data_IF_921876971559
#
_entry.id   IF_921876971559
#
_cell.length_a   1.000
_cell.length_b   1.000
_cell.length_c   1.000
_cell.angle_alpha   90.00
_cell.angle_beta   90.00
_cell.angle_gamma   90.00
#
_symmetry.space_group_name_H-M   'P 1'
#
loop_
_entity.id
_entity.type
_entity.pdbx_description
1 polymer ?
#
# COMPACT_ATOMS: atom_id res chain seq x y z
N UNK A 1 26.32 29.87 -48.30
CA UNK A 1 24.90 30.48 -47.64
C UNK A 1 25.69 31.43 -46.27
N UNK A 2 24.69 32.41 -46.13
CA UNK A 2 24.89 33.42 -45.09
C UNK A 2 24.95 32.66 -43.52
N UNK A 3 25.13 33.41 -42.75
CA UNK A 3 25.09 33.23 -41.06
C UNK A 3 23.95 33.90 -41.32
N UNK A 4 23.20 34.74 -41.39
CA UNK A 4 22.04 35.37 -41.49
C UNK A 4 20.60 34.81 -41.70
N UNK A 5 21.53 33.99 -43.35
CA UNK A 5 20.14 33.09 -44.18
C UNK A 5 19.80 31.93 -42.93
N UNK A 6 20.90 31.24 -42.19
CA UNK A 6 20.65 30.23 -41.38
C UNK A 6 19.65 30.56 -39.94
N UNK A 7 19.92 31.65 -39.71
CA UNK A 7 19.28 32.19 -38.45
C UNK A 7 17.84 32.43 -38.53
N UNK A 8 17.55 33.25 -39.89
CA UNK A 8 16.37 33.46 -40.66
C UNK A 8 15.55 31.94 -40.96
N UNK A 9 15.73 31.14 -40.93
CA UNK A 9 15.18 29.65 -41.65
C UNK A 9 15.06 29.04 -39.99
N UNK A 10 16.54 28.83 -39.37
CA UNK A 10 15.95 28.62 -38.02
C UNK A 10 14.87 29.51 -37.04
N UNK A 11 15.29 30.74 -37.09
CA UNK A 11 13.40 31.22 -36.41
C UNK A 11 11.90 31.28 -36.68
N UNK A 12 12.56 31.09 -38.29
CA UNK A 12 10.90 30.87 -38.82
C UNK A 12 10.30 29.39 -38.34
N UNK A 13 11.05 28.72 -38.38
CA UNK A 13 11.30 26.76 -37.96
C UNK A 13 10.77 26.88 -36.58
N UNK A 14 10.96 27.28 -36.09
CA UNK A 14 10.99 27.45 -34.26
C UNK A 14 9.46 28.67 -34.21
N UNK A 15 8.99 29.44 -35.00
CA UNK A 15 7.73 30.18 -34.57
C UNK A 15 6.75 29.26 -35.47
N UNK A 16 6.96 28.27 -36.14
CA UNK A 16 6.39 27.12 -37.47
C UNK A 16 5.89 26.11 -36.25
N UNK A 17 7.41 25.62 -35.25
CA UNK A 17 6.75 24.54 -34.42
C UNK A 17 5.81 25.45 -33.10
N UNK A 18 6.31 26.26 -32.65
CA UNK A 18 5.36 27.31 -31.69
C UNK A 18 3.54 27.25 -31.98
N UNK A 19 3.40 27.99 -33.56
CA UNK A 19 1.90 27.81 -33.70
C UNK A 19 1.27 26.30 -34.36
N UNK A 20 1.84 25.45 -34.21
CA UNK A 20 1.59 23.96 -34.27
C UNK A 20 1.18 23.20 -32.95
N UNK A 21 2.11 23.51 -31.81
CA UNK A 21 1.71 23.00 -30.64
C UNK A 21 0.19 23.97 -30.16
N UNK A 22 0.65 24.91 -29.98
CA UNK A 22 -0.44 25.78 -29.63
C UNK A 22 -2.03 25.45 -30.19
N UNK A 23 -2.15 24.95 -31.38
CA UNK A 23 -3.12 24.45 -32.63
C UNK A 23 -3.67 23.18 -31.72
N UNK A 24 -2.82 22.53 -31.49
CA UNK A 24 -2.41 21.13 -30.41
C UNK A 24 -3.41 21.14 -29.49
N UNK A 25 -3.92 22.30 -28.47
CA UNK A 25 -4.27 22.27 -27.86
C UNK A 25 -2.97 21.93 -26.53
N UNK A 26 -1.62 21.77 -26.72
CA UNK A 26 -1.09 22.00 -25.77
C UNK A 26 -0.74 23.28 -24.59
N UNK A 27 -0.58 23.59 -23.42
CA UNK A 27 -1.21 24.82 -22.83
C UNK A 27 0.24 24.89 -22.88
N UNK A 28 1.12 25.21 -23.90
CA UNK A 28 2.79 26.05 -23.46
C UNK A 28 3.28 26.93 -22.12
N UNK A 29 3.37 26.27 -21.17
CA UNK A 29 3.99 27.71 -20.12
C UNK A 29 4.54 29.03 -21.12
N UNK A 30 4.25 30.46 -20.66
CA UNK A 30 4.02 31.39 -21.17
C UNK A 30 5.26 32.02 -21.15
N UNK A 31 5.89 31.09 -19.81
CA UNK A 31 7.34 31.91 -19.62
C UNK A 31 8.39 30.20 -19.01
N UNK A 32 9.06 30.60 -19.67
CA UNK A 32 10.43 29.56 -19.38
C UNK A 32 11.30 30.53 -18.61
N UNK A 33 10.53 31.12 -17.52
CA UNK A 33 11.36 31.44 -16.50
C UNK A 33 12.27 30.13 -15.38
N UNK A 34 13.34 30.69 -15.32
CA UNK A 34 13.94 29.84 -14.58
C UNK A 34 13.44 29.26 -13.17
N UNK A 35 12.36 30.22 -12.73
CA UNK A 35 11.34 30.13 -11.93
C UNK A 35 10.70 29.02 -11.36
N UNK A 36 10.38 28.37 -12.88
CA UNK A 36 9.31 27.04 -12.74
C UNK A 36 10.61 25.76 -11.87
N UNK A 37 12.04 25.87 -11.61
CA UNK A 37 12.68 25.17 -10.70
C UNK A 37 12.86 25.91 -9.33
N UNK A 38 11.75 25.95 -8.46
CA UNK A 38 11.88 26.29 -7.08
C UNK A 38 12.87 24.99 -6.11
N UNK A 39 14.13 25.04 -6.38
CA UNK A 39 14.93 24.77 -5.33
C UNK A 39 15.32 25.74 -4.45
N UNK A 40 14.80 26.42 -4.11
CA UNK A 40 14.56 27.34 -2.10
C UNK A 40 15.76 26.58 -1.25
N UNK A 41 16.89 26.42 -1.40
CA UNK A 41 17.81 25.52 -0.31
C UNK A 41 17.04 26.27 1.11
N UNK A 42 15.90 25.79 1.62
CA UNK A 42 15.54 26.21 2.63
C UNK A 42 14.51 25.48 3.29
N UNK A 43 14.89 24.80 4.13
CA UNK A 43 13.39 23.68 4.83
C UNK A 43 12.82 22.82 4.40
N UNK A 44 13.27 22.26 3.05
CA UNK A 44 12.53 21.56 2.45
C UNK A 44 11.70 20.44 3.22
N UNK A 45 10.33 20.39 3.88
CA UNK A 45 9.38 19.50 3.53
C UNK A 45 9.58 18.37 3.14
N UNK A 46 10.52 17.27 2.93
CA UNK A 46 10.88 16.76 2.15
C UNK A 46 9.65 15.85 1.43
N UNK A 47 8.52 15.65 2.39
CA UNK A 47 7.35 15.17 1.07
C UNK A 47 6.35 16.11 1.05
N UNK A 48 5.89 16.78 0.19
CA UNK A 48 4.25 17.45 0.27
C UNK A 48 3.05 16.78 -0.09
N UNK A 49 2.87 16.89 1.60
CA UNK A 49 0.97 16.23 1.71
C UNK A 49 0.27 16.91 0.91
N UNK A 50 -0.13 16.74 -0.37
CA UNK A 50 -1.54 17.16 -0.04
C UNK A 50 -2.02 16.01 -1.47
N UNK A 51 -3.62 15.84 -0.60
CA UNK A 51 -4.32 14.64 -1.20
C UNK A 51 -4.35 14.92 -2.61
N UNK A 52 -3.73 13.87 -3.57
CA UNK A 52 -4.18 13.48 -4.86
C UNK A 52 -5.36 12.65 -5.24
N UNK A 53 -6.08 13.74 -6.08
CA UNK A 53 -7.56 12.50 -6.69
C UNK A 53 -6.70 12.08 -7.73
N UNK A 54 -6.26 10.67 -7.55
CA UNK A 54 -6.13 9.67 -8.52
C UNK A 54 -6.91 8.74 -8.97
N UNK A 55 -7.18 8.25 -10.35
CA UNK A 55 -7.66 7.27 -10.44
C UNK A 55 -6.70 6.34 -10.26
N UNK A 56 -7.51 4.62 -10.20
CA UNK A 56 -6.83 3.08 -10.19
C UNK A 56 -5.70 3.48 -10.57
N UNK A 57 -5.60 3.91 -11.89
CA UNK A 57 -4.69 3.58 -13.08
C UNK A 57 -3.33 4.43 -12.79
N UNK A 58 -3.77 5.58 -12.53
CA UNK A 58 -2.66 6.62 -12.18
C UNK A 58 -2.26 6.04 -10.84
N UNK A 59 -2.89 5.74 -9.82
CA UNK A 59 -2.47 5.27 -8.43
C UNK A 59 -1.38 3.72 -8.51
N UNK A 60 -1.86 3.01 -9.28
CA UNK A 60 -0.95 1.92 -10.19
C UNK A 60 0.39 2.62 -10.89
N UNK A 61 0.38 3.17 -11.74
CA UNK A 61 1.80 3.77 -11.97
C UNK A 61 2.68 4.78 -11.16
N UNK A 62 1.68 5.19 -10.29
CA UNK A 62 2.45 5.94 -9.13
C UNK A 62 3.49 4.76 -7.85
N UNK A 63 2.87 3.92 -7.79
CA UNK A 63 3.48 2.85 -6.88
C UNK A 63 4.68 2.51 -8.11
N UNK A 64 4.50 1.95 -9.37
CA UNK A 64 5.90 1.06 -10.02
C UNK A 64 6.25 2.42 -10.17
N UNK A 65 6.75 3.53 -10.74
CA UNK A 65 7.48 4.19 -10.58
C UNK A 65 8.30 4.42 -9.53
N UNK A 66 8.01 4.54 -8.39
CA UNK A 66 8.70 4.19 -7.03
C UNK A 66 9.49 2.47 -6.37
N UNK A 67 8.62 1.61 -7.49
CA UNK A 67 9.26 0.36 -6.92
C UNK A 67 8.37 0.15 -5.38
N UNK A 68 7.30 0.48 -4.99
CA UNK A 68 6.50 0.41 -4.21
C UNK A 68 5.55 -1.13 -4.46
N UNK A 69 5.69 -1.95 -3.50
CA UNK A 69 5.40 -3.40 -3.46
C UNK A 69 3.27 -3.01 -4.24
N UNK A 70 2.93 -3.49 -5.26
CA UNK A 70 1.47 -3.81 -5.22
C UNK A 70 0.71 -4.76 -4.63
N UNK A 71 -0.65 -4.45 -4.27
CA UNK A 71 -1.67 -5.24 -3.66
C UNK A 71 -1.11 -6.52 -3.87
N UNK A 72 -1.14 -7.20 -4.74
CA UNK A 72 -0.79 -8.80 -5.17
C UNK A 72 1.03 -8.95 -4.65
N UNK A 73 1.87 -8.11 -4.12
CA UNK A 73 3.33 -8.29 -4.00
C UNK A 73 2.98 -8.77 -2.32
N UNK A 74 1.92 -8.06 -1.59
CA UNK A 74 1.57 -8.29 -0.20
C UNK A 74 1.25 -9.47 0.03
N UNK A 75 2.40 -10.71 0.95
CA UNK A 75 2.19 -12.07 0.81
C UNK A 75 0.63 -12.62 1.33
N UNK A 76 -0.37 -13.30 0.88
CA UNK A 76 -1.85 -13.46 1.36
C UNK A 76 -1.78 -14.02 2.37
N UNK A 77 -2.17 -13.35 3.52
CA UNK A 77 -3.21 -14.26 4.74
C UNK A 77 -4.44 -14.46 4.31
N UNK A 78 -4.62 -15.34 3.20
CA UNK A 78 -5.64 -16.15 3.10
C UNK A 78 -5.42 -17.46 3.92
N UNK A 79 -6.28 -17.84 4.06
CA UNK A 79 -6.00 -19.25 4.60
C UNK A 79 -5.25 -19.06 6.32
N UNK A 80 -5.00 -18.12 6.81
CA UNK A 80 -4.81 -17.61 8.22
C UNK A 80 -6.07 -17.60 9.30
N UNK A 81 -6.28 -17.46 10.32
CA UNK A 81 -7.02 -17.24 11.46
C UNK A 81 -7.01 -15.70 11.10
N UNK A 82 -8.26 -15.37 11.21
CA UNK A 82 -8.40 -13.55 11.81
C UNK A 82 -8.31 -13.41 13.30
N UNK A 83 -7.70 -12.59 13.29
CA UNK A 83 -7.59 -11.49 14.60
C UNK A 83 -9.23 -11.58 15.77
N UNK A 84 -10.26 -11.17 14.34
CA UNK A 84 -11.63 -11.32 15.61
C UNK A 84 -12.02 -12.77 15.81
N UNK A 85 -11.30 -13.70 14.95
CA UNK A 85 -11.68 -14.98 15.43
C UNK A 85 -11.99 -15.48 14.00
N UNK A 86 -12.68 -16.99 14.33
CA UNK A 86 -13.11 -17.44 12.88
C UNK A 86 -12.68 -18.73 13.43
N UNK A 87 -13.10 -19.93 11.75
CA UNK A 87 -13.16 -21.45 11.91
C UNK A 87 -11.55 -21.90 11.53
N UNK A 88 -11.04 -22.83 12.11
CA UNK A 88 -9.72 -22.99 11.49
C UNK A 88 -9.85 -24.20 10.60
N UNK A 89 -9.61 -23.71 9.15
CA UNK A 89 -10.22 -24.43 8.15
C UNK A 89 -9.09 -25.82 7.70
N UNK A 90 -7.63 -25.16 8.20
CA UNK A 90 -6.37 -26.15 7.95
C UNK A 90 -6.30 -27.49 8.57
N UNK A 91 -5.45 -28.30 8.64
CA UNK A 91 -5.24 -29.60 8.98
C UNK A 91 -4.55 -29.25 10.26
N UNK A 92 -5.67 -29.06 11.13
CA UNK A 92 -4.35 -29.11 13.02
C UNK A 92 -4.16 -30.69 13.55
N UNK A 93 -2.95 -30.96 13.62
CA UNK A 93 -2.08 -32.03 13.62
C UNK A 93 -1.89 -31.91 15.35
N UNK A 94 -2.72 -32.25 16.12
CA UNK A 94 -2.00 -32.40 17.50
C UNK A 94 -1.32 -33.35 18.10
N UNK A 95 -0.18 -32.82 18.78
CA UNK A 95 0.86 -33.85 19.17
C UNK A 95 0.48 -34.91 20.68
N UNK A 96 0.92 -36.11 20.46
CA UNK A 96 0.87 -36.65 22.02
C UNK A 96 1.67 -36.16 23.02
N UNK A 97 1.31 -36.47 24.57
CA UNK A 97 3.03 -36.25 25.13
C UNK A 97 3.06 -37.74 25.49
N UNK A 98 4.36 -37.81 26.25
CA UNK A 98 4.77 -39.25 26.59
C UNK A 98 4.07 -40.20 27.71
N UNK A 99 2.45 -39.57 27.95
CA UNK A 99 1.28 -40.33 29.30
C UNK A 99 0.38 -40.31 28.44
N UNK A 100 0.09 -40.03 27.21
CA UNK A 100 -1.01 -39.97 26.47
C UNK A 100 -0.70 -40.59 25.12
N UNK A 101 -1.89 -41.84 24.63
CA UNK A 101 -1.99 -42.31 23.25
C UNK A 101 -3.02 -41.95 22.29
N UNK A 102 -3.14 -40.63 22.77
CA UNK A 102 -4.17 -40.05 22.03
C UNK A 102 -4.03 -38.66 21.68
N UNK A 103 -3.72 -38.55 20.81
CA UNK A 103 -3.36 -36.68 19.99
C UNK A 103 -4.82 -35.74 20.62
N UNK A 104 -4.77 -34.66 21.20
CA UNK A 104 -5.97 -33.78 21.89
C UNK A 104 -5.79 -32.61 21.53
N UNK A 105 -7.00 -31.92 20.81
CA UNK A 105 -7.26 -30.55 20.81
C UNK A 105 -8.49 -30.31 21.91
N UNK A 106 -8.27 -29.12 22.74
CA UNK A 106 -9.22 -29.06 23.65
C UNK A 106 -9.51 -27.14 23.80
N UNK A 107 -10.80 -27.37 24.27
CA UNK A 107 -11.37 -25.63 24.61
C UNK A 107 -10.83 -25.38 25.72
N UNK A 108 -10.17 -24.54 26.32
CA UNK A 108 -9.78 -24.02 27.83
C UNK A 108 -10.75 -22.34 27.75
N UNK A 109 -11.16 -22.46 29.15
CA UNK A 109 -11.91 -21.67 30.11
C UNK A 109 -10.86 -20.94 30.75
N UNK A 110 -10.90 -19.67 30.93
CA UNK A 110 -10.22 -19.82 32.33
C UNK A 110 -10.93 -18.44 32.87
N UNK A 111 -11.24 -18.57 34.17
CA UNK A 111 -12.24 -17.89 34.50
C UNK A 111 -12.02 -17.19 36.26
N UNK A 112 -12.26 -16.22 36.56
CA UNK A 112 -12.09 -15.77 37.82
C UNK A 112 -13.21 -16.91 39.25
N UNK A 113 -12.43 -16.78 40.34
CA UNK A 113 -13.37 -17.48 41.27
C UNK A 113 -14.81 -16.51 41.25
N UNK A 114 -15.57 -17.16 41.64
CA UNK A 114 -17.46 -16.75 41.89
C UNK A 114 -17.96 -16.09 40.60
N UNK A 115 -17.46 -16.24 39.20
CA UNK A 115 -17.81 -16.08 38.03
C UNK A 115 -18.99 -17.73 37.51
N UNK A 116 -19.59 -17.28 36.92
CA UNK A 116 -20.41 -17.83 36.37
C UNK A 116 -19.80 -18.88 35.48
N UNK A 117 -19.83 -20.30 35.71
CA UNK A 117 -18.85 -21.31 34.49
C UNK A 117 -19.62 -21.15 33.10
N UNK A 118 -19.10 -21.71 31.94
CA UNK A 118 -19.57 -21.92 31.26
C UNK A 118 -19.79 -22.83 30.73
N UNK A 119 -21.06 -22.85 30.06
CA UNK A 119 -21.52 -24.68 29.25
C UNK A 119 -21.04 -24.86 28.73
N UNK A 120 -19.74 -25.87 29.51
CA UNK A 120 -18.39 -26.11 28.55
C UNK A 120 -19.81 -27.60 28.30
N UNK A 121 -18.58 -28.61 27.43
CA UNK A 121 -19.21 -29.61 26.63
C UNK A 121 -18.11 -31.09 27.58
N UNK A 122 -18.38 -32.55 26.67
CA UNK A 122 -17.32 -33.20 27.33
C UNK A 122 -16.25 -33.32 26.39
N UNK A 123 -15.06 -32.52 27.06
CA UNK A 123 -14.00 -31.77 25.71
C UNK A 123 -13.54 -30.95 26.56
N UNK A 124 -14.02 -30.08 27.44
CA UNK A 124 -13.80 -28.59 27.87
C UNK A 124 -12.91 -28.84 29.21
N UNK A 125 -11.85 -27.94 29.22
CA UNK A 125 -11.11 -27.63 30.68
C UNK A 125 -11.03 -26.11 30.84
N UNK A 126 -11.72 -26.20 32.25
CA UNK A 126 -11.92 -25.20 33.12
C UNK A 126 -11.33 -24.77 33.75
N UNK A 127 -10.39 -24.02 34.00
CA UNK A 127 -9.44 -23.44 34.94
C UNK A 127 -9.98 -22.14 35.74
N UNK A 128 -10.28 -21.99 36.66
CA UNK A 128 -10.72 -21.46 37.89
C UNK A 128 -9.89 -21.03 38.81
N UNK A 129 -9.32 -19.35 38.45
CA UNK A 129 -8.44 -18.98 39.55
C UNK A 129 -8.89 -17.60 40.14
N UNK A 130 -8.33 -17.39 41.67
CA UNK A 130 -8.11 -16.42 42.05
C UNK A 130 -6.70 -15.63 42.41
N UNK A 131 -7.76 -14.38 42.74
CA UNK A 131 -6.43 -13.22 42.30
C UNK A 131 -5.81 -13.16 43.55
#
# INVERSE_FOLDING_TARGET
>A
MSIQTEIARISQNVSNTYTVLSALGADMPTEQTSDNLALTAGTAKTVLYSEQTLTDQQKTQARENIGAAGAADIPDVTGKLDKSGGTMTGILTAQNNTSYTTKQVRNIFLIADGETLPDGSNGDICLVYTQ
#
